data_IF_044122597603
#
_entry.id   IF_044122597603
#
_cell.length_a   1.000
_cell.length_b   1.000
_cell.length_c   1.000
_cell.angle_alpha   90.00
_cell.angle_beta   90.00
_cell.angle_gamma   90.00
#
_symmetry.space_group_name_H-M   'P 1'
#
loop_
_entity.id
_entity.type
_entity.pdbx_description
1 polymer ?
#
# COMPACT_ATOMS: atom_id res chain seq x y z
N UNK A 1 8.59 28.37 -17.25
CA UNK A 1 9.44 28.33 -16.00
C UNK A 1 9.57 26.29 -15.91
N UNK A 2 10.38 25.93 -16.16
CA UNK A 2 10.44 24.39 -16.80
C UNK A 2 10.57 23.68 -15.55
N UNK A 3 9.39 23.12 -14.84
CA UNK A 3 9.01 22.17 -13.99
C UNK A 3 8.52 20.82 -14.90
N UNK A 4 9.24 20.73 -15.63
CA UNK A 4 8.87 19.28 -16.96
C UNK A 4 9.26 18.35 -15.70
N UNK A 5 8.31 17.85 -15.29
CA UNK A 5 7.55 16.70 -14.72
C UNK A 5 8.44 15.12 -15.92
N UNK A 6 9.14 14.83 -14.75
CA UNK A 6 9.86 12.90 -15.74
C UNK A 6 8.58 12.46 -16.84
N UNK A 7 7.00 12.56 -16.08
CA UNK A 7 6.26 11.89 -16.72
C UNK A 7 6.08 12.55 -18.09
N UNK A 8 6.16 13.99 -18.32
CA UNK A 8 5.81 14.93 -19.53
C UNK A 8 6.94 14.34 -20.13
N UNK A 9 8.11 14.44 -20.09
CA UNK A 9 9.85 13.76 -21.01
C UNK A 9 9.00 12.51 -21.01
N UNK A 10 9.02 11.33 -21.08
CA UNK A 10 8.20 10.08 -20.96
C UNK A 10 6.97 10.49 -22.42
N UNK A 11 6.44 11.25 -22.14
CA UNK A 11 5.26 11.46 -23.07
C UNK A 11 5.51 12.51 -24.66
N UNK A 12 6.95 12.98 -24.24
CA UNK A 12 7.41 13.55 -25.51
C UNK A 12 8.33 12.69 -25.95
N UNK A 13 8.78 11.49 -25.33
CA UNK A 13 9.43 10.47 -26.14
C UNK A 13 8.49 9.73 -27.16
N UNK A 14 7.66 9.41 -26.46
CA UNK A 14 6.33 9.14 -27.32
C UNK A 14 6.03 9.46 -28.54
N UNK A 15 5.76 10.90 -28.56
CA UNK A 15 5.15 11.93 -29.68
C UNK A 15 6.12 11.88 -30.52
N UNK A 16 7.64 12.07 -30.30
CA UNK A 16 8.92 11.63 -31.23
C UNK A 16 8.94 10.74 -31.56
N UNK A 17 7.81 9.89 -31.73
CA UNK A 17 7.77 8.32 -32.71
C UNK A 17 8.62 7.55 -31.91
N UNK A 18 9.34 7.63 -30.95
CA UNK A 18 10.46 6.80 -30.34
C UNK A 18 9.50 5.34 -29.36
N UNK A 19 10.09 4.59 -29.47
CA UNK A 19 9.40 3.53 -28.73
C UNK A 19 10.19 4.18 -26.74
N UNK A 20 9.42 3.70 -25.86
CA UNK A 20 9.18 4.44 -24.46
C UNK A 20 10.23 3.47 -23.56
N UNK A 21 11.67 3.26 -23.79
CA UNK A 21 12.39 1.97 -23.28
C UNK A 21 13.69 3.17 -22.21
N UNK A 22 13.95 2.71 -21.55
CA UNK A 22 14.83 3.41 -20.90
C UNK A 22 16.34 3.76 -21.73
N UNK A 23 16.18 2.90 -22.84
CA UNK A 23 17.29 3.37 -23.83
C UNK A 23 17.33 4.74 -24.32
N UNK A 24 16.46 4.53 -24.57
CA UNK A 24 15.71 6.04 -25.30
C UNK A 24 15.60 7.33 -24.50
N UNK A 25 16.24 6.69 -22.99
CA UNK A 25 15.98 8.57 -22.09
C UNK A 25 14.60 8.29 -21.10
N UNK A 26 13.88 7.07 -21.00
CA UNK A 26 12.64 7.03 -20.70
C UNK A 26 12.97 7.12 -19.06
N UNK A 27 11.84 7.90 -18.24
CA UNK A 27 12.23 8.00 -16.34
C UNK A 27 11.36 7.14 -15.75
N UNK A 28 11.86 6.02 -15.36
CA UNK A 28 11.48 5.09 -13.88
C UNK A 28 10.22 5.35 -12.90
N UNK A 29 11.17 6.80 -12.57
CA UNK A 29 10.53 7.88 -11.45
C UNK A 29 9.92 8.66 -11.63
N UNK A 30 8.46 8.44 -11.96
CA UNK A 30 7.15 9.65 -12.72
C UNK A 30 6.31 10.19 -11.54
N UNK A 31 5.74 11.15 -11.56
CA UNK A 31 4.33 11.30 -10.44
C UNK A 31 4.13 9.93 -10.12
N UNK A 32 3.22 9.09 -11.16
CA UNK A 32 2.17 8.00 -11.59
C UNK A 32 2.93 6.92 -10.71
N UNK A 33 4.67 6.72 -10.67
CA UNK A 33 5.23 6.16 -9.96
C UNK A 33 4.50 6.02 -8.19
N UNK A 34 4.69 7.62 -7.58
CA UNK A 34 4.81 7.97 -6.35
C UNK A 34 3.01 7.92 -6.09
N UNK A 35 2.33 8.29 -6.96
CA UNK A 35 0.98 8.56 -6.66
C UNK A 35 0.06 6.72 -6.56
N UNK A 36 0.90 5.97 -7.94
CA UNK A 36 -0.21 5.03 -7.97
C UNK A 36 0.91 3.49 -7.21
N UNK A 37 1.86 3.50 -6.94
CA UNK A 37 2.47 2.41 -6.11
C UNK A 37 3.12 2.71 -4.91
N UNK A 38 3.70 3.51 -4.54
CA UNK A 38 4.19 4.23 -3.37
C UNK A 38 3.22 4.56 -2.03
N UNK A 39 2.17 5.39 -2.90
CA UNK A 39 0.92 6.08 -1.86
C UNK A 39 -0.24 5.57 -1.99
N UNK A 40 -0.19 4.39 -3.18
CA UNK A 40 -1.84 3.41 -3.38
C UNK A 40 -1.94 3.47 -1.77
N UNK A 41 -3.33 3.01 -1.65
CA UNK A 41 -4.42 2.91 -0.46
C UNK A 41 -3.91 4.09 0.54
N UNK A 42 -3.36 5.39 0.11
CA UNK A 42 -3.07 5.97 1.35
C UNK A 42 -1.53 5.71 2.00
N UNK A 43 -0.82 6.70 2.54
CA UNK A 43 0.03 6.65 3.48
C UNK A 43 0.31 5.36 4.06
N UNK A 44 1.81 4.79 3.80
CA UNK A 44 2.32 3.66 4.56
C UNK A 44 1.28 2.46 3.39
N UNK A 45 0.45 2.62 2.92
CA UNK A 45 -0.26 1.17 2.24
C UNK A 45 -0.87 0.41 3.15
N UNK A 46 -1.72 0.94 4.46
CA UNK A 46 -2.44 0.39 4.92
C UNK A 46 -3.40 -0.62 4.80
N UNK A 47 -4.22 -0.76 3.61
CA UNK A 47 -5.15 -1.84 2.64
C UNK A 47 -4.89 -3.12 3.66
N UNK A 48 -3.60 -3.56 3.26
CA UNK A 48 -3.05 -4.64 4.42
C UNK A 48 -3.96 -5.00 5.78
N UNK A 49 -3.66 -4.09 6.23
CA UNK A 49 -3.90 -3.91 8.14
C UNK A 49 -5.43 -3.90 7.58
N UNK A 50 -6.15 -2.76 7.05
CA UNK A 50 -8.00 -3.15 6.76
C UNK A 50 -8.32 -4.12 6.74
N UNK A 51 -7.51 -5.06 5.59
CA UNK A 51 -8.00 -6.38 5.02
C UNK A 51 -8.04 -7.51 6.57
N UNK A 52 -6.71 -7.25 6.79
CA UNK A 52 -6.29 -8.21 8.50
C UNK A 52 -7.28 -7.40 9.43
N UNK A 53 -8.19 -6.35 9.69
CA UNK A 53 -9.01 -5.75 10.71
C UNK A 53 -10.16 -6.53 10.79
N UNK A 54 -10.49 -6.82 9.07
CA UNK A 54 -11.79 -7.04 8.53
C UNK A 54 -12.44 -8.45 8.81
N UNK A 55 -11.39 -9.48 8.21
CA UNK A 55 -11.34 -10.81 8.10
C UNK A 55 -10.72 -11.74 9.05
N UNK A 56 -9.47 -11.21 9.73
CA UNK A 56 -9.27 -11.88 10.78
C UNK A 56 -8.81 -11.66 12.25
N UNK A 57 -9.17 -10.22 12.59
CA UNK A 57 -8.96 -9.58 14.03
C UNK A 57 -9.90 -10.26 15.21
N UNK A 58 -9.60 -10.36 15.98
CA UNK A 58 -10.48 -10.97 17.32
C UNK A 58 -10.95 -9.91 18.59
N UNK A 59 -10.09 -8.80 18.33
CA UNK A 59 -10.77 -7.64 19.37
C UNK A 59 -11.56 -6.95 18.60
N UNK A 60 -12.78 -6.77 19.09
CA UNK A 60 -13.99 -5.83 18.84
C UNK A 60 -13.64 -4.44 18.35
N UNK A 61 -12.72 -3.91 19.02
CA UNK A 61 -11.84 -2.27 18.57
C UNK A 61 -11.38 -2.89 17.15
N UNK A 62 -10.93 -3.61 17.13
CA UNK A 62 -9.97 -3.86 15.51
C UNK A 62 -10.98 -4.26 14.31
N UNK A 63 -11.93 -4.65 15.06
CA UNK A 63 -13.15 -5.40 13.65
C UNK A 63 -14.08 -4.01 13.84
N UNK A 64 -14.46 -3.12 14.26
CA UNK A 64 -15.23 -2.14 14.39
C UNK A 64 -14.74 -1.19 13.52
N UNK A 65 -13.15 -0.89 13.52
CA UNK A 65 -12.73 -0.06 12.96
C UNK A 65 -12.25 -0.33 11.42
N UNK A 66 -11.72 -1.71 11.40
CA UNK A 66 -11.48 -2.42 10.11
C UNK A 66 -12.64 -2.17 9.07
N UNK A 67 -14.14 -2.60 9.60
CA UNK A 67 -15.69 -2.23 9.13
C UNK A 67 -15.82 -0.85 8.69
N UNK A 68 -15.46 0.37 9.77
CA UNK A 68 -15.61 2.00 9.57
C UNK A 68 -14.54 2.03 8.22
N UNK A 69 -13.12 1.51 8.26
CA UNK A 69 -12.44 1.89 7.34
C UNK A 69 -12.49 1.19 5.90
N UNK A 70 -12.70 0.08 5.91
CA UNK A 70 -12.59 -0.70 4.20
C UNK A 70 -13.25 0.42 3.58
N UNK A 71 -14.49 0.96 3.37
CA UNK A 71 -15.40 1.76 2.07
C UNK A 71 -14.20 2.69 2.04
N UNK A 72 -13.61 3.89 3.15
CA UNK A 72 -12.37 4.81 2.52
C UNK A 72 -11.27 4.11 1.82
N UNK A 73 -10.84 2.66 2.44
CA UNK A 73 -9.40 2.75 2.13
C UNK A 73 -10.08 2.04 0.90
N UNK A 74 -10.98 1.47 0.05
CA UNK A 74 -11.02 1.59 -1.22
C UNK A 74 -11.09 2.62 -1.99
N UNK A 75 -10.86 3.36 -2.04
CA UNK A 75 -10.78 4.95 -2.83
C UNK A 75 -9.16 5.49 -2.20
N UNK A 76 -8.57 4.66 -1.34
CA UNK A 76 -7.31 4.95 -0.92
C UNK A 76 -7.32 6.43 -0.07
N UNK A 77 -7.94 6.26 0.87
CA UNK A 77 -8.74 6.89 1.92
C UNK A 77 -8.04 6.32 3.12
N UNK A 78 -7.09 6.86 4.31
CA UNK A 78 -6.31 5.44 4.85
C UNK A 78 -6.50 6.46 6.53
N UNK A 79 -6.91 7.87 6.57
CA UNK A 79 -7.16 8.92 7.28
C UNK A 79 -7.89 7.87 8.83
N UNK A 80 -8.76 7.10 8.41
CA UNK A 80 -10.05 6.46 9.63
C UNK A 80 -9.15 5.38 10.38
N UNK A 81 -7.69 4.82 9.59
CA UNK A 81 -6.78 3.84 9.95
C UNK A 81 -5.88 4.54 10.56
N UNK A 82 -5.32 5.32 10.05
CA UNK A 82 -4.18 6.40 11.03
C UNK A 82 -4.13 7.22 11.96
N UNK A 83 -5.55 7.38 12.12
CA UNK A 83 -5.95 8.35 13.49
C UNK A 83 -6.34 7.50 14.72
N UNK A 84 -7.17 6.48 14.20
CA UNK A 84 -7.74 5.50 15.31
C UNK A 84 -7.09 4.69 15.95
N UNK A 85 -6.07 4.44 14.91
CA UNK A 85 -5.05 3.55 15.64
C UNK A 85 -4.05 4.53 15.51
N UNK A 86 -3.29 5.07 16.56
CA UNK A 86 -2.27 6.36 16.61
C UNK A 86 -0.95 5.30 15.58
N UNK A 87 -0.97 4.99 14.72
CA UNK A 87 -0.05 4.20 13.89
C UNK A 87 1.44 4.67 14.22
N UNK A 88 1.61 6.44 14.05
CA UNK A 88 3.08 7.17 14.06
C UNK A 88 3.09 6.94 16.03
N UNK A 89 2.33 6.69 16.68
CA UNK A 89 3.06 6.74 18.18
C UNK A 89 3.24 5.08 18.63
N UNK A 90 2.72 4.53 18.13
CA UNK A 90 2.76 3.42 18.23
C UNK A 90 3.77 2.40 17.28
N UNK A 91 4.94 2.26 18.07
CA UNK A 91 6.18 1.47 17.58
C UNK A 91 6.09 0.21 17.24
N UNK A 92 4.95 -0.21 17.28
CA UNK A 92 4.71 -1.68 16.45
C UNK A 92 4.26 -1.89 15.23
N UNK A 93 2.90 -0.69 15.07
CA UNK A 93 2.61 -0.22 13.78
C UNK A 93 3.27 0.98 12.81
N UNK A 94 4.51 1.77 13.57
CA UNK A 94 5.22 2.92 12.83
C UNK A 94 5.99 1.52 11.80
N UNK A 95 6.60 0.40 12.37
CA UNK A 95 7.28 -0.21 11.76
C UNK A 95 6.89 -0.91 10.31
N UNK A 96 6.13 -1.46 10.05
CA UNK A 96 5.26 -1.56 8.77
C UNK A 96 4.76 -0.56 7.93
N UNK A 97 4.38 0.84 8.16
CA UNK A 97 3.93 1.88 8.06
C UNK A 97 4.89 2.26 7.18
N UNK A 98 6.33 2.43 7.53
CA UNK A 98 7.58 2.83 6.84
C UNK A 98 8.23 1.64 5.92
N UNK A 99 8.13 0.50 6.57
CA UNK A 99 9.05 -0.19 5.34
C UNK A 99 7.75 -1.26 4.18
N UNK A 100 6.61 -1.04 4.26
CA UNK A 100 5.83 -1.30 3.44
C UNK A 100 6.13 -0.29 1.99
N UNK A 101 6.16 1.15 1.85
CA UNK A 101 5.86 1.92 0.85
C UNK A 101 7.24 1.78 0.34
N UNK A 102 8.59 1.87 1.34
CA UNK A 102 9.96 1.22 1.03
C UNK A 102 10.04 0.15 0.50
N UNK A 103 9.80 -0.99 0.01
CA UNK A 103 9.81 -2.57 -0.41
C UNK A 103 8.59 -2.46 -1.74
N UNK A 104 8.04 -1.57 -1.53
CA UNK A 104 6.79 -1.28 -3.05
C UNK A 104 7.72 -0.41 -4.20
N UNK A 105 8.16 0.46 -3.20
CA UNK A 105 9.28 1.31 -4.37
C UNK A 105 10.47 0.23 -5.11
N UNK A 106 10.97 -0.55 -4.27
CA UNK A 106 11.78 -0.94 -4.80
C UNK A 106 11.25 -2.06 -5.79
N UNK A 107 10.00 -2.64 -5.63
CA UNK A 107 9.63 -4.36 -5.94
C UNK A 107 8.92 -3.26 -7.81
N UNK A 108 8.22 -2.15 -8.09
CA UNK A 108 7.69 -1.14 -8.72
C UNK A 108 8.82 -0.76 -9.77
N UNK A 109 9.85 -0.31 -8.93
CA UNK A 109 11.31 0.40 -9.67
C UNK A 109 12.03 -1.07 -10.31
N UNK A 110 12.45 -2.22 -10.04
CA UNK A 110 12.54 -3.39 -10.64
C UNK A 110 11.84 -3.74 -11.74
N UNK A 111 10.22 -4.05 -11.30
CA UNK A 111 9.17 -4.36 -12.38
C UNK A 111 9.32 -3.32 -13.90
N UNK A 112 9.72 -1.87 -13.38
CA UNK A 112 9.67 -1.18 -14.69
C UNK A 112 11.40 -1.24 -15.55
N UNK A 113 11.94 -1.40 -14.50
CA UNK A 113 13.41 -1.39 -14.80
C UNK A 113 13.88 -2.83 -16.06
N UNK A 114 13.39 -3.80 -15.58
CA UNK A 114 13.54 -4.88 -16.17
C UNK A 114 12.23 -4.90 -17.42
N UNK A 115 11.81 -4.41 -17.88
CA UNK A 115 10.41 -4.23 -18.73
C UNK A 115 8.96 -4.66 -18.20
N UNK A 116 9.03 -5.51 -17.50
CA UNK A 116 7.82 -6.31 -17.31
C UNK A 116 6.64 -5.16 -17.33
N UNK A 117 6.79 -3.93 -16.98
CA UNK A 117 5.57 -3.00 -16.92
C UNK A 117 6.30 -1.58 -18.01
N UNK A 118 5.12 -1.32 -18.86
CA UNK A 118 5.74 -0.33 -19.56
C UNK A 118 5.61 0.99 -18.41
N UNK A 119 6.71 1.73 -18.90
CA UNK A 119 7.27 3.29 -18.12
C UNK A 119 5.68 3.86 -18.07
N UNK A 120 5.57 4.98 -17.43
CA UNK A 120 4.27 5.62 -17.28
C UNK A 120 4.76 7.00 -17.92
N UNK A 121 3.60 7.40 -18.56
CA UNK A 121 3.74 8.79 -18.90
C UNK A 121 2.81 9.89 -18.61
N UNK A 122 2.46 11.21 -18.94
CA UNK A 122 1.71 12.14 -18.17
C UNK A 122 0.06 11.62 -17.73
N UNK A 123 -0.50 10.34 -17.81
CA UNK A 123 -1.75 10.11 -18.06
C UNK A 123 -2.03 10.37 -16.77
N UNK A 124 -2.76 11.47 -15.97
CA UNK A 124 -3.38 11.93 -14.58
C UNK A 124 -4.73 11.08 -14.13
N UNK A 125 -4.48 10.24 -13.47
CA UNK A 125 -5.45 9.34 -12.76
C UNK A 125 -5.86 10.09 -11.34
N UNK A 126 -7.43 10.78 -11.07
CA UNK A 126 -7.14 10.51 -9.58
C UNK A 126 -6.84 10.03 -8.36
N UNK A 127 -5.96 10.12 -7.89
CA UNK A 127 -5.71 9.41 -6.79
C UNK A 127 -6.94 8.79 -5.79
N UNK A 128 -8.40 9.17 -5.85
CA UNK A 128 -9.04 8.21 -5.30
C UNK A 128 -9.43 7.03 -5.85
N UNK A 129 -8.96 6.68 -6.74
CA UNK A 129 -9.27 6.04 -7.96
C UNK A 129 -9.17 4.58 -7.04
N UNK A 130 -9.68 3.59 -7.75
CA UNK A 130 -9.51 2.29 -6.66
C UNK A 130 -8.49 1.88 -7.29
N UNK A 131 -7.37 0.90 -6.34
CA UNK A 131 -6.33 0.29 -6.54
C UNK A 131 -6.80 -0.81 -7.94
N UNK A 132 -5.87 -1.29 -8.54
CA UNK A 132 -6.10 -2.05 -10.11
C UNK A 132 -6.86 -1.62 -10.92
N UNK A 133 -7.69 -0.60 -11.13
CA UNK A 133 -8.46 0.23 -11.89
C UNK A 133 -7.72 1.04 -12.38
N UNK A 134 -7.02 1.62 -11.41
CA UNK A 134 -5.84 2.94 -11.47
C UNK A 134 -4.92 2.36 -12.34
N UNK A 135 -4.16 0.74 -12.07
CA UNK A 135 -3.28 0.54 -12.75
C UNK A 135 -3.51 0.21 -14.26
N UNK A 136 -4.14 -0.24 -14.47
CA UNK A 136 -5.06 -0.50 -15.65
C UNK A 136 -4.99 0.45 -16.62
N UNK A 137 -5.50 1.85 -15.91
CA UNK A 137 -5.55 3.07 -16.48
C UNK A 137 -4.31 3.83 -16.85
N UNK A 138 -3.04 3.49 -15.67
CA UNK A 138 -1.88 4.16 -15.85
C UNK A 138 -0.77 3.54 -16.90
N UNK A 139 -0.73 2.57 -17.11
CA UNK A 139 0.06 0.96 -17.12
C UNK A 139 -0.27 0.11 -17.89
N UNK A 140 -1.67 -0.05 -18.23
CA UNK A 140 -2.25 -1.04 -18.80
C UNK A 140 -2.69 -2.85 -18.09
N UNK A 141 -3.00 -3.21 -18.29
CA UNK A 141 -2.75 -5.24 -17.61
C UNK A 141 -1.90 -5.43 -16.69
N UNK A 142 -0.33 -4.87 -16.83
CA UNK A 142 0.45 -5.25 -16.57
C UNK A 142 0.96 -4.41 -15.64
N UNK A 143 0.69 -3.56 -15.47
CA UNK A 143 0.59 -2.16 -13.89
C UNK A 143 -0.65 -2.63 -12.91
N UNK A 144 -1.62 -3.19 -13.88
CA UNK A 144 -2.40 -3.71 -12.59
C UNK A 144 -2.13 -4.69 -12.20
N UNK A 145 -2.10 -5.67 -12.04
CA UNK A 145 -1.03 -7.23 -12.15
C UNK A 145 0.23 -6.68 -10.77
N UNK A 146 0.78 -5.76 -11.12
CA UNK A 146 2.00 -5.21 -10.13
C UNK A 146 1.48 -4.74 -9.24
N UNK A 147 0.06 -3.77 -9.24
CA UNK A 147 -0.33 -3.22 -7.71
C UNK A 147 -1.51 -4.12 -7.20
N UNK A 148 -2.10 -5.31 -8.05
CA UNK A 148 -2.36 -6.65 -6.63
C UNK A 148 -1.02 -7.43 -6.16
N UNK A 149 0.19 -7.10 -6.61
CA UNK A 149 0.98 -8.27 -6.02
C UNK A 149 1.38 -7.23 -5.00
N UNK A 150 1.62 -5.79 -5.00
CA UNK A 150 1.99 -4.81 -4.10
C UNK A 150 1.53 -5.18 -3.12
N UNK A 151 -0.16 -4.90 -3.00
CA UNK A 151 -1.29 -4.99 -1.89
C UNK A 151 -1.35 -6.36 -1.87
N UNK A 152 -0.86 -7.43 -2.07
CA UNK A 152 -0.56 -8.28 -1.24
C UNK A 152 0.42 -8.96 -0.48
N UNK A 153 2.00 -8.14 -0.95
CA UNK A 153 2.37 -7.86 -0.05
C UNK A 153 2.51 -7.34 0.53
N UNK A 154 1.83 -6.04 0.64
CA UNK A 154 1.46 -4.89 2.06
C UNK A 154 0.79 -6.04 3.19
N UNK A 155 0.11 -6.69 2.35
CA UNK A 155 -1.11 -7.71 3.17
C UNK A 155 0.10 -8.31 4.32
N UNK A 156 0.91 -9.10 3.93
CA UNK A 156 2.03 -10.19 4.30
C UNK A 156 2.93 -9.29 5.23
N UNK A 157 3.10 -7.87 4.64
CA UNK A 157 4.21 -7.39 5.55
C UNK A 157 3.39 -6.98 6.89
N UNK A 158 2.43 -6.02 6.84
CA UNK A 158 1.52 -5.92 8.20
C UNK A 158 1.01 -7.44 9.15
N UNK A 159 0.89 -8.29 8.45
CA UNK A 159 0.47 -9.41 9.07
C UNK A 159 1.12 -9.74 10.68
N UNK A 160 1.99 -9.76 10.73
CA UNK A 160 2.59 -10.16 12.00
C UNK A 160 2.50 -9.23 12.85
N UNK A 161 2.69 -8.07 12.59
CA UNK A 161 2.99 -6.67 13.67
C UNK A 161 0.90 -6.49 13.60
N UNK A 162 0.28 -6.32 13.14
CA UNK A 162 -1.41 -6.66 12.75
C UNK A 162 -1.83 -7.43 14.06
N UNK A 163 -1.37 -8.87 14.23
CA UNK A 163 -1.53 -9.77 14.74
C UNK A 163 -0.52 -9.81 16.10
N UNK A 164 -0.07 -8.97 16.67
CA UNK A 164 0.65 -8.46 18.05
C UNK A 164 -0.47 -6.83 18.74
N UNK A 165 -0.61 -6.51 17.70
CA UNK A 165 -1.80 -5.50 18.35
C UNK A 165 -3.21 -5.62 18.38
N UNK A 166 -3.84 -6.99 17.42
CA UNK A 166 -4.92 -7.07 17.68
C UNK A 166 -4.56 -8.61 19.42
N UNK A 167 -3.73 -8.76 19.18
CA UNK A 167 -3.74 -9.78 21.02
C UNK A 167 -3.17 -8.37 21.92
N UNK A 168 -2.37 -7.86 22.05
CA UNK A 168 -3.01 -6.63 22.75
C UNK A 168 -3.76 -6.10 23.51
N UNK A 169 -4.52 -5.38 22.28
CA UNK A 169 -6.12 -5.04 22.25
C UNK A 169 -7.05 -6.17 23.34
N UNK A 170 -7.06 -7.51 22.41
CA UNK A 170 -7.54 -8.23 22.92
C UNK A 170 -7.61 -8.80 24.58
N UNK A 171 -6.52 -8.75 24.47
CA UNK A 171 -6.02 -8.80 26.19
C UNK A 171 -6.50 -7.50 27.31
N UNK A 172 -6.43 -6.41 26.57
CA UNK A 172 -6.80 -5.16 26.96
C UNK A 172 -8.59 -5.04 27.54
N UNK A 173 -9.17 -6.01 26.56
CA UNK A 173 -10.69 -5.75 25.68
C UNK A 173 -11.12 -6.80 27.08
N UNK A 174 -10.60 -7.77 27.51
CA UNK A 174 -10.62 -8.91 28.12
C UNK A 174 -10.25 -8.82 29.49
N UNK A 175 -9.70 -8.02 30.21
CA UNK A 175 -9.30 -7.90 31.56
C UNK A 175 -7.81 -8.77 31.78
N UNK A 176 -7.38 -9.58 30.74
CA UNK A 176 -6.18 -10.77 30.90
C UNK A 176 -5.05 -10.16 30.96
N UNK A 177 -4.38 -10.86 31.79
CA UNK A 177 -2.70 -9.99 32.22
C UNK A 177 -2.20 -10.02 30.85
N UNK A 178 -1.04 -9.24 30.50
CA UNK A 178 -0.54 -9.39 28.98
C UNK A 178 1.09 -9.79 29.69
N UNK A 179 0.95 -11.04 29.33
CA UNK A 179 1.84 -11.97 29.57
C UNK A 179 2.13 -12.75 28.20
N UNK A 180 3.42 -12.94 27.70
CA UNK A 180 3.83 -13.15 26.25
C UNK A 180 2.80 -14.68 26.14
N UNK A 181 2.56 -15.71 27.21
CA UNK A 181 1.85 -16.68 26.93
C UNK A 181 0.86 -16.36 26.59
N UNK A 182 0.36 -15.59 27.04
CA UNK A 182 -1.63 -14.67 26.26
C UNK A 182 -1.06 -14.66 25.41
N UNK A 183 -0.27 -13.60 24.87
CA UNK A 183 -0.08 -13.11 23.10
C UNK A 183 0.32 -14.12 22.59
N UNK A 184 1.01 -15.14 22.67
CA UNK A 184 1.27 -16.52 21.88
C UNK A 184 0.34 -17.00 21.81
N UNK A 185 -0.73 -17.36 22.67
CA UNK A 185 -2.00 -18.21 22.82
C UNK A 185 -3.19 -17.50 21.29
N UNK A 186 -3.26 -16.19 21.62
CA UNK A 186 -4.07 -15.30 20.78
C UNK A 186 -3.40 -15.37 19.15
N UNK A 187 -2.34 -14.96 19.05
CA UNK A 187 -1.57 -15.10 17.88
C UNK A 187 -1.76 -16.55 17.35
N UNK A 188 -1.15 -17.48 17.51
CA UNK A 188 -1.74 -19.02 17.38
C UNK A 188 -3.24 -18.97 16.68
N UNK A 189 -4.46 -18.46 17.82
CA UNK A 189 -5.43 -18.71 17.18
C UNK A 189 -6.02 -17.80 15.92
N UNK A 190 -5.19 -16.92 15.43
CA UNK A 190 -5.24 -15.83 14.19
C UNK A 190 -4.70 -16.45 12.95
N UNK A 191 -5.00 -18.58 12.59
CA UNK A 191 -4.30 -19.14 11.84
C UNK A 191 -5.57 -19.07 11.07
#
# INVERSE_FOLDING_TARGET
>A
SSDVCSSDLNTEILKSGKDLTLANGGHIVTQQFLDQFLTVTGAGMTIGLVVFMVFFAKSAQFKQLGRLSIGPAVFNINEPIVFATPIVMNPIMAVPFIITPIVSSVVTYFALYTGLVPLFTAVQVPWTTPPIISGLLVGGWQAALLQVVVLTMSFFIYLPFAKKMDALNYAEETNQPITEETLEKVEAQNV
#
